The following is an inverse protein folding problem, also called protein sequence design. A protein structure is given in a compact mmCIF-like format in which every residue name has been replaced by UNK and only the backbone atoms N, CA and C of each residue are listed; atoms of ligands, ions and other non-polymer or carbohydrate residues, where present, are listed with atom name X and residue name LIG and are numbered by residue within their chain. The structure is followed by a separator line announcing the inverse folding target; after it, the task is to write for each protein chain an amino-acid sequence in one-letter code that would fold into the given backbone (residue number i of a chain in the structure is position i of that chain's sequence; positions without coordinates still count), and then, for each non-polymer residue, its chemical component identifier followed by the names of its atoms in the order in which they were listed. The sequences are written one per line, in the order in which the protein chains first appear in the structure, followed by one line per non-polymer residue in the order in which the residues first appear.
data_IF_122388555626
#
_entry.id   IF_122388555626
#
_cell.length_a   1.000
_cell.length_b   1.000
_cell.length_c   1.000
_cell.angle_alpha   90.00
_cell.angle_beta   90.00
_cell.angle_gamma   90.00
#
_symmetry.space_group_name_H-M   'P 1'
#
loop_
_entity.id
_entity.type
_entity.pdbx_description
1 polymer ?
#
# COMPACT_ATOMS: atom_id res chain seq x y z
N UNK A 1 13.79 -17.72 -7.48
CA UNK A 1 13.35 -16.99 -6.43
C UNK A 1 12.29 -16.38 -6.92
N UNK A 2 11.54 -15.92 -5.50
CA UNK A 2 10.59 -15.62 -5.41
C UNK A 2 11.26 -13.75 -6.95
N UNK A 3 9.92 -13.75 -7.68
CA UNK A 3 10.28 -12.75 -8.59
C UNK A 3 8.77 -11.85 -9.10
N UNK A 4 8.75 -10.62 -9.82
CA UNK A 4 7.85 -9.56 -9.64
C UNK A 4 7.52 -9.57 -10.72
N UNK A 5 6.37 -8.92 -11.27
CA UNK A 5 5.69 -8.78 -12.38
C UNK A 5 4.78 -7.01 -11.58
N UNK A 6 5.11 -5.93 -13.00
CA UNK A 6 5.03 -4.57 -12.63
C UNK A 6 3.86 -3.91 -13.76
N UNK A 7 2.56 -4.06 -13.57
CA UNK A 7 1.67 -3.48 -14.32
C UNK A 7 1.05 -1.92 -14.67
N UNK A 8 1.24 -1.16 -15.34
CA UNK A 8 0.93 0.35 -15.03
C UNK A 8 -0.65 -0.19 -16.22
N UNK A 9 -1.51 0.49 -15.49
CA UNK A 9 -2.99 0.13 -16.17
C UNK A 9 -3.76 1.64 -15.93
N UNK A 10 -4.13 2.40 -17.11
CA UNK A 10 -4.75 3.34 -16.49
C UNK A 10 -6.14 3.46 -16.56
N UNK A 11 -6.51 4.64 -15.84
CA UNK A 11 -7.66 4.92 -14.97
C UNK A 11 -8.73 5.95 -15.83
N UNK A 12 -9.68 5.95 -16.06
CA UNK A 12 -10.53 7.08 -15.77
C UNK A 12 -11.18 8.01 -14.74
N UNK A 13 -10.72 7.66 -13.75
CA UNK A 13 -11.10 7.91 -12.44
C UNK A 13 -10.42 7.38 -10.99
N UNK A 14 -10.81 7.41 -9.66
CA UNK A 14 -10.57 6.80 -8.38
C UNK A 14 -11.49 5.47 -8.38
N UNK A 15 -12.64 5.03 -9.07
CA UNK A 15 -13.17 4.18 -9.25
C UNK A 15 -13.45 3.52 -10.17
N UNK A 16 -12.45 3.42 -11.12
CA UNK A 16 -12.53 2.95 -12.36
C UNK A 16 -11.28 1.85 -12.34
N UNK A 17 -12.10 0.92 -11.93
CA UNK A 17 -11.21 -1.16 -11.79
C UNK A 17 -11.05 -1.71 -12.98
N UNK A 18 -11.84 -0.91 -14.19
CA UNK A 18 -12.07 -2.16 -14.79
C UNK A 18 -11.05 -2.58 -16.02
N UNK A 19 -10.13 -1.84 -15.70
CA UNK A 19 -8.58 -1.85 -16.29
C UNK A 19 -7.40 -3.03 -15.96
N UNK A 20 -8.02 -3.29 -14.51
CA UNK A 20 -7.68 -4.08 -13.53
C UNK A 20 -8.12 -5.76 -13.47
N UNK A 21 -9.77 -5.07 -13.46
CA UNK A 21 -10.41 -6.66 -13.71
C UNK A 21 -10.04 -7.01 -15.28
N UNK A 22 -9.89 -6.40 -15.97
CA UNK A 22 -9.81 -7.41 -17.37
C UNK A 22 -8.95 -7.94 -17.55
N UNK A 23 -7.57 -7.22 -16.93
CA UNK A 23 -6.33 -7.67 -17.01
C UNK A 23 -6.50 -9.24 -16.32
N UNK A 24 -6.73 -9.41 -15.14
CA UNK A 24 -7.35 -10.91 -14.12
C UNK A 24 -8.07 -11.55 -14.96
N UNK A 25 -9.13 -11.22 -15.50
CA UNK A 25 -9.95 -12.23 -16.32
C UNK A 25 -9.60 -12.73 -17.50
N UNK A 26 -7.98 -11.62 -18.13
CA UNK A 26 -7.52 -12.24 -19.28
C UNK A 26 -6.35 -12.86 -19.05
N UNK A 27 -6.45 -13.36 -17.13
CA UNK A 27 -5.30 -14.15 -17.36
C UNK A 27 -3.61 -13.56 -17.12
N UNK A 28 -4.12 -12.33 -16.93
CA UNK A 28 -2.34 -11.44 -17.59
C UNK A 28 -2.05 -11.27 -16.24
N UNK A 29 -2.78 -10.63 -14.96
CA UNK A 29 -2.51 -11.00 -13.68
C UNK A 29 -3.13 -11.87 -12.87
N UNK A 30 -2.44 -12.67 -12.01
CA UNK A 30 -3.05 -13.43 -11.04
C UNK A 30 -3.33 -12.77 -9.72
N UNK A 31 -4.48 -12.84 -9.54
CA UNK A 31 -5.32 -12.03 -8.45
C UNK A 31 -4.84 -12.90 -6.93
N UNK A 32 -4.12 -13.47 -6.77
CA UNK A 32 -3.29 -14.24 -5.74
C UNK A 32 -1.95 -13.65 -5.86
N UNK A 33 -1.26 -13.60 -6.70
CA UNK A 33 -0.26 -13.02 -6.91
C UNK A 33 -0.17 -11.43 -6.42
N UNK A 34 -1.13 -10.92 -6.73
CA UNK A 34 -1.47 -8.92 -6.61
C UNK A 34 -0.64 -8.92 -4.82
N UNK A 35 0.49 -8.11 -4.23
CA UNK A 35 0.54 -7.96 -3.06
C UNK A 35 0.39 -6.10 -3.01
N UNK A 36 0.73 -5.67 -3.53
CA UNK A 36 0.63 -3.83 -3.92
C UNK A 36 -0.09 -3.54 -4.52
N UNK A 37 -0.91 -2.21 -4.92
CA UNK A 37 -1.62 -1.62 -5.70
C UNK A 37 -1.29 -0.23 -5.30
N UNK A 38 -0.44 0.45 -6.14
CA UNK A 38 -0.23 2.28 -5.96
C UNK A 38 -0.90 2.86 -7.16
N UNK A 39 -2.14 3.58 -6.56
CA UNK A 39 -3.09 4.46 -7.39
C UNK A 39 -2.48 6.25 -7.35
N UNK A 40 -2.69 6.41 -8.83
CA UNK A 40 -2.92 7.93 -8.89
C UNK A 40 -4.23 8.11 -9.27
N UNK A 41 -4.66 9.11 -8.05
CA UNK A 41 -6.18 9.56 -8.13
C UNK A 41 -6.81 10.84 -8.86
N UNK A 42 -5.91 11.62 -8.88
CA UNK A 42 -6.33 12.91 -9.21
C UNK A 42 -6.92 13.88 -8.09
N UNK A 43 -6.98 13.70 -7.11
CA UNK A 43 -7.50 14.33 -6.05
C UNK A 43 -6.69 15.59 -5.26
N UNK A 44 -6.91 16.77 -4.74
CA UNK A 44 -6.02 17.35 -4.55
C UNK A 44 -4.84 17.43 -3.57
N UNK A 45 -4.77 16.26 -3.11
CA UNK A 45 -3.76 15.49 -1.93
C UNK A 45 -3.65 15.99 -0.91
N UNK A 46 -4.64 16.89 -0.27
CA UNK A 46 -4.81 17.61 0.98
C UNK A 46 -5.67 16.44 2.15
N UNK A 47 -5.78 17.31 3.39
CA UNK A 47 -6.44 16.21 4.49
C UNK A 47 -7.93 15.87 3.54
N UNK A 48 -8.76 16.72 3.01
CA UNK A 48 -9.94 16.71 2.39
C UNK A 48 -10.23 15.73 1.37
N UNK A 49 -8.93 15.63 0.55
CA UNK A 49 -9.22 14.51 -0.48
C UNK A 49 -9.66 13.05 -0.40
N UNK A 50 -11.18 12.81 -0.59
CA UNK A 50 -11.80 11.95 -0.82
C UNK A 50 -11.58 10.60 -1.61
N UNK A 51 -10.88 11.06 -2.80
CA UNK A 51 -10.51 10.19 -3.97
C UNK A 51 -9.55 8.83 -3.33
N UNK A 52 -8.67 9.66 -2.76
CA UNK A 52 -7.96 7.90 -2.22
C UNK A 52 -8.88 7.05 -1.07
N UNK A 53 -9.88 7.94 -0.56
CA UNK A 53 -10.90 6.53 0.25
C UNK A 53 -11.28 5.87 -0.85
N UNK A 54 -11.91 6.67 -1.79
CA UNK A 54 -12.90 5.91 -2.67
C UNK A 54 -12.39 5.14 -3.67
N UNK A 55 -10.99 5.51 -4.25
CA UNK A 55 -10.28 4.54 -4.68
C UNK A 55 -9.81 3.31 -4.13
N UNK A 56 -9.75 3.41 -2.37
CA UNK A 56 -9.36 1.76 -1.92
C UNK A 56 -10.47 1.49 -1.44
N UNK A 57 -11.93 1.84 -1.56
CA UNK A 57 -12.98 1.44 -1.56
C UNK A 57 -13.20 0.48 -2.74
N UNK A 58 -13.27 1.02 -3.46
CA UNK A 58 -13.54 0.33 -5.33
C UNK A 58 -12.55 -1.03 -5.14
N UNK A 59 -11.32 -0.22 -5.19
CA UNK A 59 -10.53 -1.68 -5.58
C UNK A 59 -10.40 -2.65 -4.39
N UNK A 60 -10.56 -2.86 -3.18
CA UNK A 60 -10.91 -3.40 -1.90
C UNK A 60 -12.57 -4.61 -2.55
N UNK A 61 -13.39 -3.88 -3.16
CA UNK A 61 -14.58 -4.34 -3.13
C UNK A 61 -14.48 -5.26 -5.08
N UNK A 62 -13.23 -4.48 -5.29
CA UNK A 62 -13.22 -5.26 -6.76
C UNK A 62 -12.24 -6.28 -6.52
N UNK A 63 -11.31 -6.61 -5.72
CA UNK A 63 -10.59 -7.55 -4.64
C UNK A 63 -11.06 -8.76 -4.71
N UNK A 64 -12.39 -8.72 -3.32
CA UNK A 64 -13.15 -9.41 -2.81
C UNK A 64 -14.25 -9.80 -4.11
N UNK A 65 -13.92 -9.90 -5.56
CA UNK A 65 -14.60 -10.63 -6.29
C UNK A 65 -13.88 -11.66 -6.68
N UNK A 66 -12.15 -11.66 -6.52
CA UNK A 66 -11.64 -12.61 -7.24
C UNK A 66 -10.89 -13.49 -6.22
N UNK A 67 -10.59 -13.26 -5.18
CA UNK A 67 -9.62 -13.74 -3.58
C UNK A 67 -10.44 -13.57 -2.61
N UNK A 68 -10.13 -14.08 -1.18
CA UNK A 68 -10.93 -14.33 -0.48
C UNK A 68 -10.82 -12.92 0.73
N UNK A 69 -11.85 -12.74 1.62
CA UNK A 69 -11.78 -11.30 1.96
C UNK A 69 -10.55 -11.07 2.99
N UNK A 70 -9.62 -12.04 3.65
CA UNK A 70 -8.86 -11.98 4.20
C UNK A 70 -7.49 -11.46 3.09
N UNK A 71 -7.40 -12.10 2.37
CA UNK A 71 -6.33 -11.99 1.22
C UNK A 71 -6.89 -10.53 0.48
N UNK A 72 -7.58 -10.12 -0.18
CA UNK A 72 -8.03 -9.32 -0.13
C UNK A 72 -7.57 -7.71 0.93
N UNK A 73 -7.44 -8.35 1.78
CA UNK A 73 -7.08 -7.38 2.97
C UNK A 73 -5.82 -7.13 3.32
N UNK A 74 -4.83 -8.38 3.14
CA UNK A 74 -3.20 -8.57 2.90
C UNK A 74 -3.02 -7.27 1.87
N UNK A 75 -3.32 -6.85 0.60
CA UNK A 75 -3.16 -6.10 -0.32
C UNK A 75 -2.69 -4.64 -0.30
N UNK A 76 -1.48 -4.45 -0.09
CA UNK A 76 -1.14 -3.00 0.25
C UNK A 76 -1.65 -2.13 -0.87
N UNK A 77 -2.74 -1.02 -0.32
CA UNK A 77 -3.18 -0.38 -1.29
C UNK A 77 -2.64 1.48 -1.00
N UNK A 78 -2.03 2.26 -1.43
CA UNK A 78 -0.95 2.99 -1.84
C UNK A 78 -1.60 3.94 -2.49
N UNK A 79 -2.49 5.14 -2.23
CA UNK A 79 -3.08 6.34 -3.40
C UNK A 79 -2.63 7.58 -3.06
N UNK A 80 -1.91 7.99 -4.29
CA UNK A 80 -1.81 9.67 -3.99
C UNK A 80 -2.91 10.68 -4.97
N UNK A 81 -3.14 11.53 -4.16
CA UNK A 81 -3.65 12.46 -5.05
C UNK A 81 -2.92 13.40 -5.39
N UNK A 82 -2.95 14.93 -5.36
CA UNK A 82 -2.35 15.81 -5.67
C UNK A 82 -1.26 16.06 -7.18
N UNK A 83 -2.14 15.53 -8.22
CA UNK A 83 -1.52 15.70 -9.65
C UNK A 83 -1.63 16.55 -10.28
N UNK A 84 -2.91 17.41 -10.15
CA UNK A 84 -3.63 18.45 -10.70
C UNK A 84 -3.25 18.98 -12.12
N UNK A 85 -3.42 17.10 -13.24
CA UNK A 85 -3.64 17.40 -14.49
C UNK A 85 -2.42 16.85 -14.63
N UNK A 86 -1.14 16.79 -13.77
CA UNK A 86 0.28 16.38 -14.59
C UNK A 86 0.22 15.43 -14.47
N UNK A 87 -0.42 14.69 -14.16
CA UNK A 87 -0.46 13.01 -14.26
C UNK A 87 -1.79 12.51 -14.35
N UNK A 88 -2.02 11.69 -15.21
CA UNK A 88 -2.86 10.91 -15.84
C UNK A 88 -3.54 9.96 -14.46
N UNK A 89 -4.77 9.83 -14.07
CA UNK A 89 -4.91 8.77 -12.99
C UNK A 89 -4.92 7.24 -13.58
N UNK A 90 -4.11 6.24 -13.09
CA UNK A 90 -3.84 5.08 -12.95
C UNK A 90 -3.22 4.53 -11.98
N UNK A 91 -3.16 2.91 -12.60
CA UNK A 91 -2.92 1.66 -11.26
C UNK A 91 -1.05 1.57 -11.69
N UNK A 92 -0.73 0.95 -10.90
CA UNK A 92 0.50 -0.02 -10.85
C UNK A 92 0.30 -0.82 -9.57
N UNK A 93 -0.25 -1.83 -10.39
CA UNK A 93 -0.13 -3.33 -9.70
C UNK A 93 1.22 -4.35 -9.96
N UNK A 94 1.81 -4.54 -8.32
CA UNK A 94 2.56 -4.95 -7.99
C UNK A 94 2.11 -6.82 -7.96
N UNK A 95 2.51 -7.58 -8.41
CA UNK A 95 2.30 -9.12 -8.94
C UNK A 95 3.56 -10.05 -8.17
N UNK A 96 3.73 -11.13 -7.37
CA UNK A 96 4.75 -11.76 -6.90
C UNK A 96 4.60 -12.69 -7.76
N UNK A 97 5.31 -13.59 -8.28
CA UNK A 97 5.57 -14.85 -9.12
C UNK A 97 6.13 -15.72 -8.51
N UNK A 98 5.74 -16.81 -7.63
CA UNK A 98 6.83 -17.96 -7.33
C UNK A 98 7.72 -18.54 -8.06
N UNK A 99 7.35 -18.84 -10.02
CA UNK A 99 8.17 -19.10 -10.95
C UNK A 99 8.54 -18.03 -11.32
N UNK A 100 10.34 -17.72 -11.10
CA UNK A 100 10.88 -17.02 -12.01
C UNK A 100 11.66 -17.86 -13.18
N UNK A 101 11.35 -18.37 -14.69
CA UNK A 101 11.56 -18.98 -15.84
C UNK A 101 12.83 -17.86 -16.63
N UNK A 102 13.92 -16.98 -15.81
CA UNK A 102 14.49 -16.21 -16.10
C UNK A 102 16.22 -16.29 -15.58
N UNK A 103 16.97 -16.45 -16.23
CA UNK A 103 17.98 -16.50 -15.74
C UNK A 103 18.70 -14.56 -15.94
N UNK A 104 18.59 -14.16 -14.21
CA UNK A 104 18.99 -12.70 -14.29
C UNK A 104 18.75 -12.15 -13.11
N UNK A 105 18.88 -10.89 -13.15
CA UNK A 105 18.51 -10.36 -11.44
C UNK A 105 17.26 -10.17 -12.14
N UNK A 106 16.20 -10.46 -10.96
CA UNK A 106 14.89 -9.96 -10.44
C UNK A 106 14.29 -9.30 -9.34
N UNK A 107 13.47 -8.40 -9.87
CA UNK A 107 12.90 -7.79 -9.02
C UNK A 107 11.84 -8.78 -8.00
N UNK A 108 12.33 -8.67 -6.58
CA UNK A 108 11.47 -9.24 -5.27
C UNK A 108 10.74 -8.32 -4.68
N UNK A 109 9.62 -8.81 -4.71
CA UNK A 109 8.56 -7.88 -3.97
C UNK A 109 8.32 -8.69 -2.16
N UNK A 110 8.58 -7.60 -1.15
CA UNK A 110 8.01 -8.09 0.06
C UNK A 110 6.84 -6.84 1.14
N UNK A 111 5.86 -7.99 1.43
CA UNK A 111 4.94 -6.83 2.11
C UNK A 111 5.50 -6.65 4.32
N UNK A 112 4.80 -6.42 4.58
CA UNK A 112 4.28 -6.60 5.94
C UNK A 112 2.92 -5.85 6.77
N UNK A 113 2.28 -6.39 7.59
CA UNK A 113 1.78 -5.37 8.09
C UNK A 113 2.03 -5.52 9.55
N UNK A 114 2.27 -3.96 9.98
CA UNK A 114 2.38 -4.14 11.77
C UNK A 114 1.19 -3.80 12.60
N UNK A 115 1.18 -3.91 13.65
CA UNK A 115 0.29 -4.13 14.73
C UNK A 115 -0.53 -1.95 14.48
N UNK A 116 -1.43 -1.82 15.28
CA UNK A 116 -1.84 -0.51 15.06
C UNK A 116 -0.47 0.43 15.73
N UNK A 117 -0.44 1.36 15.30
CA UNK A 117 0.64 2.19 16.19
C UNK A 117 -0.55 2.98 16.68
N UNK A 118 0.11 2.81 18.37
CA UNK A 118 -0.56 4.21 18.86
C UNK A 118 -0.68 5.99 18.94
N UNK A 119 -1.18 6.57 19.03
CA UNK A 119 -0.96 8.09 18.51
C UNK A 119 0.14 8.84 19.14
N UNK A 120 0.26 8.55 20.45
CA UNK A 120 1.53 8.94 21.16
C UNK A 120 2.75 8.34 20.65
N UNK A 121 2.81 6.92 20.19
CA UNK A 121 4.51 6.70 19.26
C UNK A 121 4.35 7.58 18.10
N UNK A 122 3.59 7.90 17.57
CA UNK A 122 3.72 8.87 15.99
C UNK A 122 4.46 9.95 16.43
N UNK A 123 5.07 9.73 15.09
CA UNK A 123 6.24 11.15 15.34
C UNK A 123 7.73 10.54 16.21
N UNK A 124 7.95 9.15 17.02
CA UNK A 124 8.43 9.37 17.85
C UNK A 124 9.42 7.67 17.64
N UNK A 125 9.93 6.95 18.11
CA UNK A 125 11.30 6.04 18.36
C UNK A 125 10.26 4.91 17.99
N UNK A 126 8.88 4.81 18.84
CA UNK A 126 7.79 3.79 19.04
C UNK A 126 7.44 3.91 17.27
N UNK A 127 7.62 4.83 16.55
CA UNK A 127 7.16 4.65 15.38
C UNK A 127 8.32 4.18 14.75
N UNK A 128 10.03 4.36 14.67
CA UNK A 128 10.49 3.99 14.11
C UNK A 128 10.70 2.54 13.99
N UNK A 129 10.98 1.78 15.50
CA UNK A 129 11.10 0.78 15.84
C UNK A 129 10.07 -0.45 15.31
N UNK A 130 8.66 0.37 15.26
CA UNK A 130 7.50 -0.44 14.50
C UNK A 130 7.94 -0.73 13.16
N UNK A 131 7.97 0.26 12.27
CA UNK A 131 8.39 0.65 10.91
C UNK A 131 9.60 -0.60 10.60
N UNK A 132 11.00 -0.59 11.30
CA UNK A 132 12.02 -1.29 11.38
C UNK A 132 11.75 -2.89 11.75
N UNK A 133 10.90 -3.06 12.07
CA UNK A 133 10.32 -4.34 12.01
C UNK A 133 9.61 -4.87 11.61
N UNK A 134 8.59 -4.05 10.42
CA UNK A 134 7.98 -3.89 9.32
C UNK A 134 9.01 -4.43 8.24
N UNK A 135 9.93 -3.32 8.01
CA UNK A 135 11.02 -3.57 7.20
C UNK A 135 11.50 -5.08 6.96
N UNK A 136 11.83 -5.46 8.22
CA UNK A 136 12.64 -6.75 8.04
C UNK A 136 11.94 -8.09 7.97
N UNK A 137 10.65 -7.82 8.16
CA UNK A 137 9.20 -9.12 8.36
C UNK A 137 9.09 -8.90 7.05
N UNK A 138 9.08 -7.66 5.37
CA UNK A 138 8.91 -7.28 4.19
C UNK A 138 10.26 -8.23 3.48
N UNK A 139 11.04 -8.08 4.36
CA UNK A 139 12.80 -8.65 3.29
C UNK A 139 12.57 -10.57 3.07
N UNK A 140 12.24 -10.44 4.67
CA UNK A 140 12.14 -11.65 4.73
C UNK A 140 11.15 -12.53 3.96
N UNK A 141 9.79 -11.78 3.78
CA UNK A 141 8.64 -12.51 2.65
C UNK A 141 9.21 -12.32 1.34
N UNK A 142 10.44 -11.56 1.23
CA UNK A 142 11.04 -11.39 -0.10
C UNK A 142 12.37 -12.23 -0.74
N UNK A 143 11.82 -12.83 0.42
CA UNK A 143 13.68 -13.67 0.29
C UNK A 143 14.84 -13.10 0.25
N UNK A 144 14.62 -11.97 1.21
CA UNK A 144 16.17 -10.80 0.76
C UNK A 144 17.04 -10.94 2.12
N UNK A 145 18.21 -11.09 1.68
CA UNK A 145 18.65 -11.12 3.34
C UNK A 145 19.69 -10.08 3.37
N UNK A 146 20.67 -9.71 2.40
CA UNK A 146 21.11 -8.37 2.75
C UNK A 146 20.36 -6.97 2.82
N UNK A 147 20.74 -6.15 3.50
CA UNK A 147 19.92 -5.00 3.77
C UNK A 147 20.39 -4.13 2.07
N UNK A 148 22.04 -4.38 1.49
CA UNK A 148 22.25 -3.76 0.10
C UNK A 148 21.23 -4.18 -1.15
N UNK A 149 20.66 -5.31 -0.66
CA UNK A 149 19.34 -5.39 -1.85
C UNK A 149 18.20 -4.94 -1.80
N UNK A 150 18.17 -3.98 -0.78
CA UNK A 150 16.62 -3.26 -0.96
C UNK A 150 17.06 -2.13 -1.17
N UNK A 151 16.17 -1.34 -2.44
CA UNK A 151 16.40 -0.83 -3.27
C UNK A 151 15.27 0.72 -3.20
N UNK A 152 14.53 0.20 -2.60
CA UNK A 152 13.12 0.68 -2.14
C UNK A 152 12.19 0.62 -0.82
N UNK A 153 11.86 1.29 -0.29
CA UNK A 153 10.73 0.48 0.95
C UNK A 153 9.57 1.87 0.73
N UNK A 154 8.44 1.47 0.67
CA UNK A 154 7.25 2.02 0.95
C UNK A 154 6.42 1.84 1.79
N UNK A 155 6.16 3.13 2.90
CA UNK A 155 5.74 3.18 3.63
C UNK A 155 3.92 3.50 4.28
N UNK A 156 3.19 2.87 4.07
CA UNK A 156 1.94 3.76 4.43
C UNK A 156 1.78 3.78 6.49
N UNK A 157 1.94 4.71 6.50
CA UNK A 157 1.67 5.41 7.66
C UNK A 157 0.13 6.07 8.53
N UNK A 158 -0.50 5.74 9.43
CA UNK A 158 -1.56 6.28 9.81
C UNK A 158 -1.57 7.65 10.31
N UNK A 159 -2.44 8.26 9.96
CA UNK A 159 -2.54 9.98 10.18
C UNK A 159 -2.94 10.40 11.42
N UNK A 160 -2.26 11.42 12.36
CA UNK A 160 -2.95 12.01 13.89
C UNK A 160 -4.35 12.60 13.41
N UNK A 161 -5.33 12.02 13.72
CA UNK A 161 -6.82 12.99 13.71
C UNK A 161 -6.92 13.58 15.22
N UNK A 162 -7.94 13.73 15.16
CA UNK A 162 -8.23 14.57 16.02
C UNK A 162 -9.02 13.34 17.04
N UNK A 163 -9.84 12.73 16.39
CA UNK A 163 -10.56 11.54 17.42
C UNK A 163 -9.47 10.46 18.08
N UNK A 164 -7.86 10.20 17.47
CA UNK A 164 -6.73 9.55 17.98
C UNK A 164 -5.87 10.37 19.09
N UNK A 165 -5.82 11.16 19.07
CA UNK A 165 -5.69 12.78 19.73
C UNK A 165 -6.38 12.22 21.10
N UNK A 166 -7.97 12.31 21.49
CA UNK A 166 -8.90 12.19 22.13
C UNK A 166 -8.40 10.32 23.08
N UNK A 167 -8.62 9.62 22.12
CA UNK A 167 -8.64 8.32 22.38
C UNK A 167 -7.21 8.27 23.29
N UNK A 168 -5.91 9.01 22.84
CA UNK A 168 -4.62 8.95 23.76
C UNK A 168 -4.68 9.81 25.17
N UNK A 169 -5.46 10.78 24.97
CA UNK A 169 -5.90 11.67 26.39
C UNK A 169 -6.64 10.95 27.31
N UNK A 170 -6.95 10.04 26.90
CA UNK A 170 -8.09 8.96 27.60
C UNK A 170 -7.38 8.08 28.13
N UNK A 171 -6.59 8.14 27.79
CA UNK A 171 -5.64 6.96 28.17
C UNK A 171 -3.92 7.34 29.06
N UNK A 172 -4.30 8.84 29.41
CA UNK A 172 -3.30 9.70 29.95
C UNK A 172 -2.28 9.39 28.87
N UNK A 173 -1.81 9.46 27.67
CA UNK A 173 -1.00 9.92 26.83
C UNK A 173 -0.48 10.53 26.03
N UNK A 174 0.64 11.29 25.86
CA UNK A 174 0.62 12.53 25.20
C UNK A 174 1.48 12.13 23.57
N UNK A 175 0.75 13.15 22.72
CA UNK A 175 0.77 12.59 21.47
C UNK A 175 1.93 14.00 21.06
N UNK A 176 2.82 13.74 20.21
CA UNK A 176 3.86 14.52 19.85
C UNK A 176 3.79 15.82 19.08
N UNK A 177 2.15 16.28 19.22
CA UNK A 177 1.44 17.05 18.31
C UNK A 177 -0.21 17.39 18.62
N UNK A 178 -0.18 18.33 18.56
CA UNK A 178 -1.91 18.28 18.45
C UNK A 178 -2.50 19.45 17.20
N UNK A 179 -2.02 19.42 16.62
CA UNK A 179 -1.97 19.61 15.02
C UNK A 179 -2.40 18.68 14.27
N UNK A 180 -3.55 18.87 13.21
CA UNK A 180 -3.97 17.78 12.66
C UNK A 180 -4.01 18.22 11.28
N UNK A 181 -3.21 19.64 10.88
CA UNK A 181 -3.43 20.10 9.39
C UNK A 181 -2.18 19.59 8.83
#
# INVERSE_FOLDING_TARGET
MPSAKVHRISAAGPDDVDGIENAIIGGRIDPDGIVAIFGKTEGNGCVNDFTRGYATQSLGLMLHRFVPRERAGEVCLVMSGGTEGGMAPHWVVFERCEDSEGEGPALALGRSHTAALPAEHLGRLGQVDQVAAGVRAAMAAASIEKMSNVHFVQIKCPLLTAQRIAEADNRGARVATRDTL
#
